data_IF_537567831389
#
_entry.id   IF_537567831389
#
_cell.length_a   1.000
_cell.length_b   1.000
_cell.length_c   1.000
_cell.angle_alpha   90.00
_cell.angle_beta   90.00
_cell.angle_gamma   90.00
#
_symmetry.space_group_name_H-M   'P 1'
#
loop_
_entity.id
_entity.type
_entity.pdbx_description
1 polymer ?
#
# COMPACT_ATOMS: atom_id res chain seq x y z
N UNK A 1 41.76 -59.91 -30.07
CA UNK A 1 42.15 -58.62 -30.49
C UNK A 1 42.93 -57.97 -31.40
N UNK A 2 42.92 -58.69 -32.24
CA UNK A 2 44.01 -58.78 -33.47
C UNK A 2 42.86 -58.70 -34.90
N UNK A 3 41.90 -58.62 -34.71
CA UNK A 3 41.18 -58.41 -36.05
C UNK A 3 40.81 -56.76 -36.33
N UNK A 4 41.42 -56.37 -35.58
CA UNK A 4 40.80 -54.59 -35.77
C UNK A 4 41.91 -53.95 -36.25
N UNK A 5 43.23 -55.02 -36.32
CA UNK A 5 44.55 -54.15 -36.38
C UNK A 5 44.84 -53.97 -38.29
N UNK A 6 44.03 -54.95 -38.90
CA UNK A 6 44.08 -55.64 -40.32
C UNK A 6 43.29 -55.21 -41.84
N UNK A 7 42.08 -53.82 -41.37
CA UNK A 7 41.32 -53.85 -42.15
C UNK A 7 41.27 -52.12 -41.85
N UNK A 8 41.48 -51.29 -42.97
CA UNK A 8 41.15 -50.22 -42.94
C UNK A 8 39.55 -49.84 -42.66
N UNK A 9 39.17 -49.84 -41.53
CA UNK A 9 37.19 -49.42 -40.97
C UNK A 9 36.99 -48.44 -41.41
N UNK A 10 37.00 -47.64 -42.86
CA UNK A 10 36.75 -46.25 -43.72
C UNK A 10 34.68 -46.00 -42.90
N UNK A 11 34.33 -47.21 -43.49
CA UNK A 11 32.74 -46.83 -42.85
C UNK A 11 33.09 -46.81 -41.35
N UNK A 12 33.49 -47.23 -40.33
CA UNK A 12 33.42 -47.07 -38.87
C UNK A 12 34.19 -45.42 -38.80
N UNK A 13 35.14 -44.89 -39.18
CA UNK A 13 35.73 -43.80 -39.44
C UNK A 13 34.43 -42.46 -39.93
N UNK A 14 34.02 -42.67 -40.69
CA UNK A 14 32.86 -42.24 -41.41
C UNK A 14 32.37 -42.08 -40.19
N UNK A 15 31.06 -42.88 -39.94
CA UNK A 15 30.32 -43.14 -38.75
C UNK A 15 30.87 -42.01 -37.77
N UNK A 16 31.97 -42.31 -37.04
CA UNK A 16 32.82 -41.57 -35.96
C UNK A 16 32.56 -40.07 -36.32
N UNK A 17 33.02 -39.54 -37.71
CA UNK A 17 32.87 -38.79 -37.99
C UNK A 17 32.02 -37.54 -38.17
N UNK A 18 30.91 -38.17 -38.36
CA UNK A 18 29.44 -38.57 -38.55
C UNK A 18 28.80 -37.68 -37.72
N UNK A 19 28.87 -38.65 -36.41
CA UNK A 19 28.34 -38.54 -35.07
C UNK A 19 29.26 -37.52 -34.32
N UNK A 20 30.56 -37.23 -34.41
CA UNK A 20 30.95 -36.12 -33.78
C UNK A 20 30.54 -34.84 -34.59
N UNK A 21 30.26 -34.45 -35.66
CA UNK A 21 29.68 -33.52 -36.11
C UNK A 21 28.14 -33.31 -35.84
N UNK A 22 27.57 -34.14 -35.72
CA UNK A 22 26.00 -34.33 -35.14
C UNK A 22 26.07 -34.04 -33.96
N UNK A 23 27.25 -34.32 -32.58
CA UNK A 23 26.73 -33.89 -31.61
C UNK A 23 27.12 -33.07 -31.38
N UNK A 24 28.24 -31.73 -32.35
CA UNK A 24 28.87 -31.03 -32.28
C UNK A 24 27.28 -29.68 -32.32
N UNK A 25 26.40 -30.23 -33.72
CA UNK A 25 25.75 -29.40 -34.09
C UNK A 25 24.51 -29.17 -33.13
N UNK A 26 23.75 -30.09 -32.67
CA UNK A 26 23.34 -30.40 -31.25
C UNK A 26 23.61 -29.58 -30.30
N UNK A 27 25.35 -29.37 -29.51
CA UNK A 27 25.71 -28.57 -28.77
C UNK A 27 25.21 -27.14 -29.14
N UNK A 28 25.62 -26.55 -30.27
CA UNK A 28 25.63 -25.36 -30.93
C UNK A 28 24.17 -25.00 -30.71
N UNK A 29 23.30 -26.09 -31.32
CA UNK A 29 21.71 -25.35 -30.87
C UNK A 29 20.94 -25.34 -29.44
N UNK A 30 21.75 -26.22 -28.71
CA UNK A 30 21.24 -26.00 -27.70
C UNK A 30 22.08 -25.05 -26.67
N UNK A 31 23.22 -24.16 -27.03
CA UNK A 31 24.00 -23.20 -26.47
C UNK A 31 23.19 -21.96 -27.20
N UNK A 32 22.92 -21.71 -28.61
CA UNK A 32 21.94 -21.11 -29.15
C UNK A 32 20.50 -20.83 -28.37
N UNK A 33 20.11 -21.78 -27.93
CA UNK A 33 18.32 -21.64 -27.40
C UNK A 33 18.99 -21.28 -26.23
N UNK A 34 19.51 -21.55 -25.27
CA UNK A 34 19.90 -21.24 -24.07
C UNK A 34 20.33 -19.65 -23.91
N UNK A 35 20.63 -19.25 -24.90
CA UNK A 35 21.80 -17.84 -25.07
C UNK A 35 20.51 -16.91 -25.34
N UNK A 36 19.00 -17.26 -26.33
CA UNK A 36 17.93 -16.59 -27.02
C UNK A 36 17.23 -16.59 -25.70
N UNK A 37 16.79 -17.78 -25.41
CA UNK A 37 16.18 -17.43 -23.27
C UNK A 37 16.74 -16.62 -22.57
N UNK A 38 17.87 -16.61 -22.28
CA UNK A 38 18.36 -15.54 -21.21
C UNK A 38 18.49 -14.31 -21.87
N UNK A 39 18.27 -13.83 -23.14
CA UNK A 39 17.99 -12.50 -24.11
C UNK A 39 16.54 -11.88 -23.78
N UNK A 40 16.29 -13.37 -24.05
CA UNK A 40 14.48 -13.01 -23.89
C UNK A 40 14.25 -12.51 -22.12
N UNK A 41 14.72 -13.11 -21.61
CA UNK A 41 14.41 -13.25 -19.98
C UNK A 41 15.07 -11.67 -19.62
N UNK A 42 16.29 -11.27 -19.91
CA UNK A 42 17.24 -9.80 -19.97
C UNK A 42 16.31 -8.79 -20.17
N UNK A 43 15.70 -8.72 -21.30
CA UNK A 43 14.58 -7.92 -22.18
C UNK A 43 13.28 -7.72 -21.32
N UNK A 44 12.72 -9.15 -21.25
CA UNK A 44 11.33 -8.76 -20.57
C UNK A 44 12.16 -8.38 -18.79
N UNK A 45 12.67 -8.35 -18.24
CA UNK A 45 12.58 -7.65 -17.28
C UNK A 45 13.49 -6.08 -16.81
N UNK A 46 14.08 -6.47 -17.88
CA UNK A 46 14.51 -4.86 -18.34
C UNK A 46 13.49 -3.52 -18.44
N UNK A 47 12.87 -4.10 -18.70
CA UNK A 47 11.54 -3.45 -19.37
C UNK A 47 10.40 -3.40 -18.12
N UNK A 48 10.50 -3.80 -17.37
CA UNK A 48 10.25 -4.51 -15.82
C UNK A 48 10.96 -3.22 -14.22
N UNK A 49 12.11 -2.54 -14.82
CA UNK A 49 12.73 -1.74 -13.56
C UNK A 49 11.84 -0.89 -13.56
N UNK A 50 11.03 0.33 -14.36
CA UNK A 50 10.26 1.33 -14.38
C UNK A 50 8.79 0.58 -13.53
N UNK A 51 8.68 -1.00 -13.75
CA UNK A 51 7.52 -1.16 -12.95
C UNK A 51 7.87 -1.38 -11.72
N UNK A 52 9.10 -1.64 -11.29
CA UNK A 52 10.01 -1.87 -9.80
C UNK A 52 10.05 -0.99 -9.39
N UNK A 53 10.43 0.32 -9.92
CA UNK A 53 10.36 1.38 -10.02
C UNK A 53 9.25 2.22 -9.78
N UNK A 54 7.95 2.25 -9.98
CA UNK A 54 6.55 2.54 -9.63
C UNK A 54 5.92 1.61 -8.45
N UNK A 55 6.30 0.77 -8.45
CA UNK A 55 5.82 -0.31 -7.11
C UNK A 55 6.42 0.35 -6.17
N UNK A 56 7.69 1.21 -5.77
CA UNK A 56 8.64 1.40 -4.87
C UNK A 56 8.30 3.24 -4.27
N UNK A 57 7.72 3.61 -5.56
CA UNK A 57 7.00 4.87 -5.47
C UNK A 57 5.26 5.35 -5.07
N UNK A 58 4.90 3.97 -5.85
CA UNK A 58 3.01 4.44 -5.64
C UNK A 58 2.84 4.18 -3.96
N UNK A 59 3.91 3.41 -2.71
CA UNK A 59 3.56 3.44 -1.44
C UNK A 59 3.59 5.22 -0.53
N UNK A 60 5.04 5.87 -1.47
CA UNK A 60 5.16 6.84 -1.17
C UNK A 60 3.84 7.90 -1.41
N UNK A 61 3.35 7.72 -2.44
CA UNK A 61 2.20 9.15 -3.26
C UNK A 61 0.65 8.20 -2.31
N UNK A 62 0.75 7.32 -1.14
CA UNK A 62 -0.36 6.77 -0.89
C UNK A 62 -0.11 7.08 0.80
N UNK A 63 0.54 7.94 1.19
CA UNK A 63 0.14 8.41 2.22
C UNK A 63 -1.15 8.76 2.58
N UNK A 64 -1.62 8.94 4.18
CA UNK A 64 -3.25 8.97 3.57
C UNK A 64 -3.65 10.61 3.29
N UNK A 65 -2.99 10.81 1.87
CA UNK A 65 -4.04 12.16 1.36
C UNK A 65 -5.18 12.41 1.40
N UNK A 66 -6.05 13.33 1.94
CA UNK A 66 -7.27 13.15 1.81
C UNK A 66 -7.23 13.73 0.35
N UNK A 67 -8.06 13.00 -0.67
CA UNK A 67 -8.04 13.40 -2.40
C UNK A 67 -9.34 14.05 -2.59
N UNK A 68 -10.42 13.96 -1.51
CA UNK A 68 -11.66 14.78 -1.94
C UNK A 68 -12.25 14.30 -0.34
N UNK A 69 -12.84 15.77 -0.16
CA UNK A 69 -13.75 15.84 1.04
C UNK A 69 -15.10 16.25 0.59
N UNK A 70 -16.59 16.15 1.10
CA UNK A 70 -17.46 16.56 1.38
C UNK A 70 -17.69 17.34 2.16
N UNK A 71 -17.80 18.96 1.00
CA UNK A 71 -18.29 20.03 2.02
C UNK A 71 -19.60 19.83 2.64
N UNK A 72 -20.48 21.03 3.90
CA UNK A 72 -21.44 20.56 4.24
C UNK A 72 -22.49 21.19 3.47
N UNK A 73 -22.12 21.59 2.39
CA UNK A 73 -23.06 22.31 0.76
C UNK A 73 -23.57 20.63 -0.06
N UNK A 74 -22.71 19.90 0.24
CA UNK A 74 -22.95 18.70 -0.26
C UNK A 74 -21.93 18.69 -1.55
N UNK A 75 -21.32 19.42 -1.67
CA UNK A 75 -20.19 19.30 -2.98
C UNK A 75 -18.99 18.40 -2.70
N UNK A 76 -18.66 18.06 -3.75
CA UNK A 76 -16.95 17.61 -3.51
C UNK A 76 -16.16 18.32 -3.61
N UNK A 77 -14.88 18.24 -2.94
CA UNK A 77 -13.85 19.46 -3.05
C UNK A 77 -12.96 18.07 -3.18
N UNK A 78 -11.74 18.53 -3.90
CA UNK A 78 -10.39 17.75 -4.27
C UNK A 78 -9.78 18.72 -4.24
N UNK A 79 -9.64 20.13 -4.00
CA UNK A 79 -8.49 20.73 -4.41
C UNK A 79 -7.91 20.70 -2.53
N UNK A 80 -6.32 20.61 -2.47
CA UNK A 80 -5.96 20.02 -0.92
C UNK A 80 -6.22 21.87 -0.12
N UNK A 81 -6.57 22.90 -0.74
CA UNK A 81 -6.89 24.11 0.30
C UNK A 81 -7.71 23.94 0.52
N UNK A 82 -8.95 24.02 -0.26
CA UNK A 82 -10.43 23.91 -0.02
C UNK A 82 -10.70 22.61 1.16
N UNK A 83 -9.63 21.38 0.99
CA UNK A 83 -10.18 20.27 1.64
C UNK A 83 -9.49 20.92 3.34
N UNK A 84 -8.38 21.36 3.34
CA UNK A 84 -7.54 22.05 4.81
C UNK A 84 -8.26 22.92 5.46
N UNK A 85 -9.59 24.01 4.27
CA UNK A 85 -9.80 24.89 4.86
C UNK A 85 -11.35 24.77 5.37
N UNK A 86 -12.07 23.43 4.67
CA UNK A 86 -13.17 22.60 5.28
C UNK A 86 -12.98 21.88 6.65
N UNK A 87 -12.07 21.42 6.47
CA UNK A 87 -11.69 20.91 7.91
C UNK A 87 -11.18 21.62 9.04
N UNK A 88 -10.77 22.86 8.96
CA UNK A 88 -10.61 23.82 9.93
C UNK A 88 -11.84 24.30 10.32
N UNK A 89 -12.55 24.66 9.29
CA UNK A 89 -14.27 25.27 8.91
C UNK A 89 -14.81 24.25 10.10
N UNK A 90 -14.92 22.78 9.78
CA UNK A 90 -15.65 21.76 10.69
C UNK A 90 -15.53 21.78 12.39
N UNK A 91 -13.98 22.25 12.65
CA UNK A 91 -13.45 21.70 13.88
C UNK A 91 -13.60 22.73 14.48
N UNK A 92 -13.68 24.28 13.88
CA UNK A 92 -13.36 25.52 14.54
C UNK A 92 -15.60 25.45 15.06
N UNK A 93 -16.47 25.22 14.33
CA UNK A 93 -17.92 25.58 14.60
C UNK A 93 -17.95 24.00 15.77
N UNK A 94 -17.20 22.87 15.37
CA UNK A 94 -17.64 21.82 16.63
C UNK A 94 -16.75 22.51 18.09
N UNK A 95 -15.89 22.56 18.07
CA UNK A 95 -15.30 22.86 19.27
C UNK A 95 -15.88 24.32 19.68
N UNK A 96 -16.23 25.62 18.98
CA UNK A 96 -16.81 27.10 19.49
C UNK A 96 -18.32 26.89 19.85
N UNK A 97 -19.13 25.95 19.72
CA UNK A 97 -20.35 25.90 19.58
C UNK A 97 -20.71 25.76 21.30
N UNK A 98 -20.95 26.81 21.41
CA UNK A 98 -21.64 27.42 22.92
C UNK A 98 -22.81 26.27 23.22
N UNK A 99 -22.44 25.82 24.24
CA UNK A 99 -23.89 24.79 25.19
C UNK A 99 -25.17 25.49 25.02
N UNK A 100 -24.99 26.88 24.76
CA UNK A 100 -26.47 28.14 24.81
C UNK A 100 -27.16 27.79 23.73
N UNK A 101 -26.79 27.51 22.27
CA UNK A 101 -27.01 27.68 21.15
C UNK A 101 -27.90 26.32 21.01
N UNK A 102 -27.62 25.09 21.42
CA UNK A 102 -28.26 24.54 20.94
C UNK A 102 -29.72 23.92 21.76
N UNK A 103 -31.13 24.18 21.77
CA UNK A 103 -32.23 23.87 22.27
C UNK A 103 -32.59 22.75 22.93
N UNK A 104 -31.69 21.38 22.32
CA UNK A 104 -31.39 20.24 22.61
C UNK A 104 -30.71 20.01 23.86
N UNK A 105 -29.64 20.59 24.04
CA UNK A 105 -28.18 20.44 24.96
C UNK A 105 -28.88 21.41 26.59
N UNK A 106 -29.37 22.60 25.68
CA UNK A 106 -29.75 23.56 27.21
C UNK A 106 -30.96 22.51 27.86
N UNK A 107 -32.32 22.02 27.32
CA UNK A 107 -32.98 20.83 27.83
C UNK A 107 -32.22 19.78 27.94
N UNK A 108 -31.65 19.29 27.58
CA UNK A 108 -31.20 18.47 28.65
C UNK A 108 -30.33 18.92 29.79
N UNK A 109 -29.53 19.29 29.90
CA UNK A 109 -28.83 20.08 31.08
C UNK A 109 -29.87 20.75 32.16
N UNK A 110 -31.24 20.76 31.51
CA UNK A 110 -32.14 21.74 32.53
C UNK A 110 -32.94 20.33 33.64
N UNK A 111 -32.95 19.53 32.88
CA UNK A 111 -33.65 17.91 32.89
C UNK A 111 -32.77 17.32 34.03
N UNK A 112 -31.24 17.28 33.56
CA UNK A 112 -30.48 17.12 34.92
C UNK A 112 -30.54 17.67 35.80
N UNK A 113 -30.16 19.41 35.58
CA UNK A 113 -30.12 19.87 37.01
C UNK A 113 -31.82 19.84 37.80
N UNK A 114 -32.55 20.05 37.45
CA UNK A 114 -34.14 19.64 37.62
C UNK A 114 -33.99 18.16 38.89
N UNK A 115 -33.18 17.02 37.91
CA UNK A 115 -33.57 15.79 38.59
C UNK A 115 -32.28 15.90 39.96
N UNK A 116 -31.12 16.57 39.61
CA UNK A 116 -30.08 16.83 41.14
C UNK A 116 -30.93 17.87 41.79
N UNK A 117 -31.89 18.71 41.57
CA UNK A 117 -32.42 19.28 42.75
C UNK A 117 -33.32 18.61 43.72
N UNK A 118 -34.23 17.74 43.09
CA UNK A 118 -35.24 16.88 43.54
C UNK A 118 -34.56 15.87 44.38
N UNK A 119 -33.06 15.53 44.22
CA UNK A 119 -32.71 14.32 44.52
C UNK A 119 -31.99 15.20 46.48
N UNK A 120 -32.33 16.41 46.45
CA UNK A 120 -32.02 16.84 47.76
C UNK A 120 -30.62 16.67 48.70
N UNK A 121 -29.85 16.33 47.75
CA UNK A 121 -28.56 16.43 48.33
C UNK A 121 -27.71 17.14 48.86
N UNK A 122 -27.36 16.75 50.07
CA UNK A 122 -26.86 17.47 50.88
C UNK A 122 -25.02 18.26 50.37
N UNK A 123 -25.23 19.70 49.64
CA UNK A 123 -24.18 20.80 49.36
C UNK A 123 -23.17 20.67 50.23
N UNK A 124 -22.17 20.68 50.23
CA UNK A 124 -21.07 20.70 50.71
C UNK A 124 -20.67 22.08 50.90
N UNK A 125 -21.33 22.63 51.95
CA UNK A 125 -20.58 24.61 52.26
C UNK A 125 -19.42 24.54 52.25
N UNK A 126 -18.99 25.82 51.38
CA UNK A 126 -17.17 25.65 51.59
C UNK A 126 -16.55 26.03 52.57
N UNK A 127 -17.61 26.29 53.84
CA UNK A 127 -16.49 25.89 55.39
C UNK A 127 -16.06 24.46 55.66
N UNK A 128 -16.79 23.53 55.04
CA UNK A 128 -16.58 22.44 55.14
C UNK A 128 -15.73 21.70 54.39
N UNK A 129 -15.35 22.30 53.06
CA UNK A 129 -14.35 22.14 52.25
C UNK A 129 -12.77 22.34 52.70
N UNK A 130 -12.79 23.52 53.83
CA UNK A 130 -11.59 23.90 54.16
C UNK A 130 -11.01 23.01 55.34
N UNK A 131 -11.86 21.96 56.07
CA UNK A 131 -11.44 21.35 57.01
C UNK A 131 -11.29 19.96 56.11
N UNK A 132 -11.17 19.74 55.30
CA UNK A 132 -10.71 18.70 54.34
C UNK A 132 -9.97 18.17 53.88
N UNK A 133 -8.92 19.51 53.78
CA UNK A 133 -7.56 20.01 52.95
C UNK A 133 -6.34 20.08 54.70
#
# INVERSE_FOLDING_TARGET
>A
EQRHKTDPTSHTLQLLQNTRINIRQLLIDDTARALTWRKRTYYNKSNKMDTLLARTLRPRTQHPHITKIRAPDGTLKTSPTEIAQTFSTFYTTLYNHSPQDDTTITAANQKITDFLTQLNLPKLHTAAITELA
#
